data_IF_521122648309
#
_entry.id   IF_521122648309
#
_cell.length_a   1.000
_cell.length_b   1.000
_cell.length_c   1.000
_cell.angle_alpha   90.00
_cell.angle_beta   90.00
_cell.angle_gamma   90.00
#
_symmetry.space_group_name_H-M   'P 1'
#
loop_
_entity.id
_entity.type
_entity.pdbx_description
1 polymer ?
#
# COMPACT_ATOMS: atom_id res chain seq x y z
N UNK A 1 -10.61 10.31 26.47
CA UNK A 1 -11.98 9.05 26.00
C UNK A 1 -11.17 8.43 25.08
N UNK A 2 -10.31 7.19 26.02
CA UNK A 2 -10.34 5.62 25.67
C UNK A 2 -11.08 5.14 24.77
N UNK A 3 -11.15 5.09 23.38
CA UNK A 3 -11.76 4.47 22.61
C UNK A 3 -11.93 2.79 22.81
N UNK A 4 -10.71 2.29 23.20
CA UNK A 4 -10.44 0.38 23.36
C UNK A 4 -11.14 -0.10 24.10
N UNK A 5 -11.51 0.23 25.39
CA UNK A 5 -11.88 -0.29 26.87
C UNK A 5 -13.60 -0.43 26.44
N UNK A 6 -14.11 -1.23 25.68
CA UNK A 6 -15.67 -2.01 26.00
C UNK A 6 -15.64 -2.80 24.69
N UNK A 7 -15.59 -3.74 24.34
CA UNK A 7 -16.18 -4.92 23.31
C UNK A 7 -15.29 -6.38 24.16
N UNK A 8 -16.07 -6.40 25.32
CA UNK A 8 -16.00 -7.98 25.31
C UNK A 8 -16.60 -8.75 24.55
N UNK A 9 -15.76 -9.43 23.94
CA UNK A 9 -16.34 -10.69 22.71
C UNK A 9 -15.47 -12.07 23.37
N UNK A 10 -16.49 -12.58 24.21
CA UNK A 10 -15.87 -13.96 24.93
C UNK A 10 -15.66 -14.84 23.58
N UNK A 11 -14.63 -15.63 24.02
CA UNK A 11 -14.26 -16.70 23.13
C UNK A 11 -14.92 -18.28 23.10
N UNK A 12 -15.76 -17.95 23.35
CA UNK A 12 -16.93 -19.35 23.57
C UNK A 12 -18.09 -19.10 22.89
N UNK A 13 -18.05 -19.63 21.55
CA UNK A 13 -19.89 -19.60 20.94
C UNK A 13 -19.49 -20.19 19.47
N UNK A 14 -18.89 -21.05 19.29
CA UNK A 14 -18.62 -21.21 17.79
C UNK A 14 -18.12 -22.84 17.40
N UNK A 15 -19.34 -24.02 18.30
CA UNK A 15 -19.60 -25.35 18.05
C UNK A 15 -21.22 -25.57 18.16
N UNK A 16 -22.00 -25.57 16.86
CA UNK A 16 -22.48 -26.27 16.59
C UNK A 16 -23.51 -25.83 15.22
N UNK A 17 -23.48 -26.47 14.31
CA UNK A 17 -23.97 -26.51 12.82
C UNK A 17 -23.90 -27.08 11.71
N UNK A 18 -24.91 -27.98 12.33
CA UNK A 18 -24.77 -29.07 10.76
C UNK A 18 -24.42 -28.83 9.47
N UNK A 19 -23.96 -30.17 8.62
CA UNK A 19 -24.01 -30.58 7.61
C UNK A 19 -24.85 -30.72 7.18
N UNK A 20 -25.00 -29.91 5.54
CA UNK A 20 -26.07 -30.61 4.64
C UNK A 20 -25.56 -30.44 3.28
N UNK A 21 -24.73 -31.26 3.01
CA UNK A 21 -24.16 -31.02 1.43
C UNK A 21 -25.12 -30.50 0.29
N UNK A 22 -24.89 -29.98 -0.58
CA UNK A 22 -24.82 -29.57 -1.83
C UNK A 22 -24.16 -29.56 -2.76
N UNK A 23 -23.25 -30.30 -3.46
CA UNK A 23 -22.41 -30.65 -4.19
C UNK A 23 -22.86 -29.73 -5.45
N UNK A 24 -22.05 -28.43 -5.37
CA UNK A 24 -22.01 -28.03 -6.63
C UNK A 24 -21.55 -28.14 -7.26
N UNK A 25 -21.41 -28.72 -7.93
CA UNK A 25 -19.97 -29.30 -9.64
C UNK A 25 -19.64 -27.39 -9.91
N UNK A 26 -18.55 -27.08 -9.45
CA UNK A 26 -17.49 -26.19 -10.07
C UNK A 26 -17.26 -26.61 -11.13
N UNK A 27 -17.16 -26.05 -12.51
CA UNK A 27 -16.98 -26.40 -13.94
C UNK A 27 -15.10 -26.33 -13.67
N UNK A 28 -14.68 -27.48 -13.90
CA UNK A 28 -13.40 -27.53 -14.17
C UNK A 28 -12.98 -26.87 -15.00
N UNK A 29 -13.13 -25.96 -15.89
CA UNK A 29 -12.63 -25.22 -16.79
C UNK A 29 -11.45 -23.54 -15.80
N UNK A 30 -12.11 -23.76 -14.80
CA UNK A 30 -11.97 -22.36 -13.87
C UNK A 30 -10.35 -22.65 -13.45
N UNK A 31 -9.97 -23.28 -12.94
CA UNK A 31 -8.70 -24.06 -12.21
C UNK A 31 -7.94 -24.45 -13.24
N UNK A 32 -7.83 -24.93 -14.69
CA UNK A 32 -7.25 -24.74 -15.36
C UNK A 32 -6.14 -24.16 -16.02
N UNK A 33 -7.62 -22.69 -16.17
CA UNK A 33 -7.00 -21.49 -16.84
C UNK A 33 -6.29 -20.78 -15.43
N UNK A 34 -5.97 -21.15 -14.23
CA UNK A 34 -5.70 -20.46 -12.93
C UNK A 34 -4.06 -20.96 -13.34
N UNK A 35 -4.26 -21.98 -13.58
CA UNK A 35 -2.84 -22.99 -13.36
C UNK A 35 -2.22 -22.08 -14.37
N UNK A 36 -2.59 -22.45 -15.70
CA UNK A 36 -1.84 -21.88 -17.06
C UNK A 36 -1.31 -20.45 -16.98
N UNK A 37 -2.31 -19.90 -16.51
CA UNK A 37 -1.94 -18.52 -16.35
C UNK A 37 -0.48 -17.98 -15.47
N UNK A 38 -0.50 -18.62 -14.11
CA UNK A 38 0.72 -19.09 -13.18
C UNK A 38 1.55 -19.62 -13.70
N UNK A 39 1.53 -20.98 -14.34
CA UNK A 39 2.90 -21.40 -15.23
C UNK A 39 3.67 -20.20 -16.08
N UNK A 40 2.59 -19.64 -17.00
CA UNK A 40 2.87 -18.68 -18.35
C UNK A 40 3.49 -17.51 -17.16
N UNK A 41 3.01 -16.70 -15.99
CA UNK A 41 3.78 -15.66 -15.55
C UNK A 41 5.06 -16.15 -14.65
N UNK A 42 5.36 -17.15 -14.45
CA UNK A 42 6.48 -17.71 -13.61
C UNK A 42 7.89 -18.16 -14.73
N UNK A 43 7.11 -18.41 -15.77
CA UNK A 43 8.19 -18.93 -17.16
C UNK A 43 8.34 -17.05 -17.56
N UNK A 44 7.74 -16.41 -17.79
CA UNK A 44 8.22 -14.68 -18.13
C UNK A 44 8.69 -14.46 -16.80
N UNK A 45 8.56 -14.60 -16.05
CA UNK A 45 10.08 -14.46 -14.61
C UNK A 45 11.15 -14.55 -14.72
N UNK A 46 11.36 -16.24 -15.29
CA UNK A 46 12.55 -16.71 -15.44
C UNK A 46 13.33 -16.19 -16.40
N UNK A 47 14.65 -15.24 -15.48
CA UNK A 47 15.50 -14.70 -17.02
C UNK A 47 15.09 -13.18 -17.13
N UNK A 48 13.78 -12.67 -16.37
CA UNK A 48 13.78 -11.34 -16.82
C UNK A 48 14.36 -10.28 -16.01
N UNK A 49 14.54 -9.46 -16.29
CA UNK A 49 15.81 -8.18 -15.03
C UNK A 49 14.76 -7.97 -14.12
N UNK A 50 13.25 -8.20 -13.80
CA UNK A 50 12.97 -7.59 -12.57
C UNK A 50 12.52 -9.12 -11.76
N UNK A 51 12.75 -9.75 -12.15
CA UNK A 51 12.68 -11.16 -11.11
C UNK A 51 13.50 -11.04 -10.05
N UNK A 52 14.71 -10.49 -9.34
CA UNK A 52 15.20 -10.46 -8.26
C UNK A 52 14.28 -9.03 -7.46
N UNK A 53 13.92 -8.15 -8.19
CA UNK A 53 13.26 -7.31 -7.73
C UNK A 53 11.71 -7.31 -7.33
N UNK A 54 11.04 -8.68 -7.91
CA UNK A 54 9.78 -9.13 -7.22
C UNK A 54 9.99 -9.83 -6.40
N UNK A 55 11.23 -11.14 -6.37
CA UNK A 55 11.49 -11.74 -5.02
C UNK A 55 11.64 -10.86 -3.90
N UNK A 56 12.59 -10.27 -3.83
CA UNK A 56 12.46 -9.02 -2.12
C UNK A 56 11.40 -8.38 -2.62
N UNK A 57 10.53 -8.09 -3.02
CA UNK A 57 9.02 -7.40 -2.82
C UNK A 57 8.03 -8.76 -2.10
N UNK A 58 8.56 -9.81 -2.74
CA UNK A 58 7.40 -11.04 -2.44
C UNK A 58 8.22 -11.08 -0.65
N UNK A 59 9.63 -11.07 -0.61
CA UNK A 59 10.00 -12.04 0.66
C UNK A 59 9.81 -10.54 1.90
N UNK A 60 9.35 -9.66 1.62
CA UNK A 60 9.30 -8.15 2.31
C UNK A 60 7.63 -8.26 2.38
N UNK A 61 6.51 -8.59 1.39
CA UNK A 61 5.48 -9.28 1.65
C UNK A 61 5.28 -10.69 3.18
N UNK A 62 6.09 -11.41 2.47
CA UNK A 62 6.23 -12.76 3.51
C UNK A 62 6.70 -12.35 4.78
N UNK A 63 7.66 -11.57 5.02
CA UNK A 63 7.83 -10.72 6.76
C UNK A 63 6.87 -10.47 7.13
N UNK A 64 5.26 -10.01 6.78
CA UNK A 64 4.21 -9.13 7.06
C UNK A 64 3.44 -9.81 7.06
N UNK A 65 3.23 -11.18 6.55
CA UNK A 65 2.27 -12.30 7.01
C UNK A 65 2.10 -12.31 8.46
N UNK A 66 3.25 -12.46 9.44
CA UNK A 66 3.59 -12.42 10.88
C UNK A 66 2.50 -11.41 11.46
N UNK A 67 2.78 -10.17 11.09
CA UNK A 67 1.99 -8.98 11.54
C UNK A 67 0.92 -8.82 11.70
N UNK A 68 -0.08 -9.08 12.91
CA UNK A 68 -1.29 -8.65 12.91
C UNK A 68 -1.57 -7.39 12.76
N UNK A 69 -1.13 -6.17 13.88
CA UNK A 69 -0.88 -5.03 13.91
C UNK A 69 -0.11 -4.11 14.32
N UNK A 70 -0.04 -2.78 13.71
CA UNK A 70 1.21 -2.53 13.74
C UNK A 70 0.91 -0.87 14.43
N UNK A 71 2.09 -0.26 14.57
CA UNK A 71 2.02 1.23 15.09
C UNK A 71 3.19 2.16 14.49
N UNK A 72 2.99 2.86 13.60
CA UNK A 72 4.39 4.00 13.22
C UNK A 72 4.40 5.39 13.03
N UNK A 73 5.01 5.79 13.11
CA UNK A 73 4.94 7.53 12.08
C UNK A 73 5.14 7.74 10.53
N UNK A 74 4.16 7.87 9.96
CA UNK A 74 3.84 7.88 8.84
C UNK A 74 4.04 8.96 8.11
N UNK A 75 4.95 9.05 7.26
CA UNK A 75 5.49 10.32 6.47
C UNK A 75 5.09 10.05 4.88
N UNK A 76 3.81 10.87 4.72
CA UNK A 76 3.42 11.36 3.24
C UNK A 76 4.10 12.31 2.54
N UNK A 77 4.40 12.00 1.30
CA UNK A 77 4.89 12.88 0.24
C UNK A 77 4.55 12.67 -0.70
N UNK A 78 3.52 13.16 -1.52
CA UNK A 78 2.85 13.10 -2.63
C UNK A 78 2.45 14.42 -3.84
N UNK A 79 2.38 14.24 -4.93
CA UNK A 79 1.45 15.34 -6.16
C UNK A 79 0.41 14.77 -6.35
N UNK A 80 -0.77 15.34 -5.99
CA UNK A 80 -2.32 15.42 -6.04
C UNK A 80 -2.37 16.79 -7.20
N UNK A 81 -2.83 15.91 -8.15
CA UNK A 81 -2.79 17.07 -9.37
C UNK A 81 -1.69 18.13 -9.69
N UNK A 82 -1.64 19.38 -8.77
CA UNK A 82 -0.84 20.45 -9.08
C UNK A 82 0.00 20.75 -7.70
N UNK A 83 -0.64 20.34 -6.77
CA UNK A 83 -0.23 20.75 -5.45
C UNK A 83 0.57 19.10 -4.52
N UNK A 84 1.82 19.91 -4.43
CA UNK A 84 2.56 18.96 -3.43
C UNK A 84 2.14 18.77 -1.74
N UNK A 85 1.63 17.51 -1.52
CA UNK A 85 0.60 17.25 -0.06
C UNK A 85 1.53 16.53 0.80
N UNK A 86 2.08 17.28 1.77
CA UNK A 86 3.40 16.63 2.86
C UNK A 86 2.53 16.12 4.26
N UNK A 87 2.55 15.56 4.64
CA UNK A 87 1.46 15.14 5.89
C UNK A 87 3.05 13.74 6.30
N UNK A 88 2.48 14.46 8.10
CA UNK A 88 3.07 13.39 9.51
C UNK A 88 2.02 12.88 10.06
N UNK A 89 1.47 11.64 10.31
CA UNK A 89 1.00 11.03 10.94
C UNK A 89 1.29 9.96 11.63
N UNK A 90 0.69 9.80 13.23
CA UNK A 90 0.24 8.49 13.93
C UNK A 90 -0.74 7.76 13.08
N UNK A 91 -0.07 6.44 12.48
CA UNK A 91 -0.54 5.33 12.11
C UNK A 91 -0.64 4.07 12.94
N UNK A 92 -2.03 3.53 13.21
CA UNK A 92 -1.97 2.32 13.81
C UNK A 92 -2.49 1.23 12.46
N UNK A 93 -2.34 0.32 12.36
CA UNK A 93 -2.61 -0.77 11.20
C UNK A 93 -3.39 -1.77 12.11
N UNK A 94 -4.32 -2.61 11.62
CA UNK A 94 -4.92 -4.00 11.83
C UNK A 94 -4.79 -4.55 10.76
N UNK A 95 -3.98 -5.48 10.27
CA UNK A 95 -4.59 -6.72 9.31
C UNK A 95 -5.53 -7.54 8.79
N UNK A 96 -6.69 -7.70 9.75
CA UNK A 96 -7.49 -8.71 9.73
C UNK A 96 -8.10 -8.00 10.93
N UNK A 97 -9.44 -7.96 10.94
CA UNK A 97 -10.14 -7.26 9.59
C UNK A 97 -9.68 -6.07 9.48
N UNK A 98 -9.63 -5.86 8.07
CA UNK A 98 -8.38 -4.69 7.98
C UNK A 98 -9.04 -3.17 8.73
N UNK A 99 -8.61 -2.69 9.59
CA UNK A 99 -8.70 -1.16 10.15
C UNK A 99 -7.17 -0.51 10.07
N UNK A 100 -7.43 1.07 10.11
CA UNK A 100 -6.75 1.99 9.67
C UNK A 100 -7.14 3.07 10.93
N UNK A 101 -6.16 3.47 11.85
CA UNK A 101 -6.32 4.53 12.44
C UNK A 101 -5.22 5.71 12.16
N UNK A 102 -5.88 6.93 11.76
CA UNK A 102 -4.49 7.68 11.61
C UNK A 102 -5.15 9.12 12.61
N UNK A 103 -3.80 9.68 12.90
CA UNK A 103 -3.97 10.76 13.83
C UNK A 103 -3.11 11.83 13.40
N UNK A 104 -3.05 12.93 12.61
CA UNK A 104 -2.14 14.14 12.08
C UNK A 104 -1.68 14.65 13.01
N UNK A 105 0.19 15.12 12.61
CA UNK A 105 0.89 15.29 13.12
C UNK A 105 1.15 16.78 12.83
N UNK A 106 1.22 16.63 11.28
CA UNK A 106 1.63 18.15 10.59
C UNK A 106 1.20 17.86 9.07
N UNK A 107 0.15 18.64 8.30
CA UNK A 107 -0.42 19.38 8.81
C UNK A 107 -1.52 19.40 9.97
N UNK A 108 -2.61 19.88 9.97
CA UNK A 108 -3.90 19.29 10.78
C UNK A 108 -3.72 18.95 11.92
N UNK A 109 -2.67 19.59 12.49
CA UNK A 109 -2.15 18.07 13.89
C UNK A 109 -3.78 18.33 14.71
N UNK A 110 -3.88 17.26 15.68
CA UNK A 110 -4.73 16.50 16.07
C UNK A 110 -6.14 16.05 15.36
N UNK A 111 -6.24 16.62 13.55
CA UNK A 111 -7.39 15.55 12.79
C UNK A 111 -7.13 14.21 12.97
N UNK A 112 -8.15 13.66 13.13
CA UNK A 112 -8.48 11.93 13.32
C UNK A 112 -9.28 11.41 12.35
N UNK A 113 -8.38 10.25 11.23
CA UNK A 113 -9.21 9.38 10.91
C UNK A 113 -9.02 7.68 11.06
N UNK A 114 -10.49 7.16 10.89
CA UNK A 114 -10.44 5.92 11.15
C UNK A 114 -11.10 5.13 10.16
N UNK A 115 -10.90 3.97 9.74
CA UNK A 115 -11.90 3.23 8.86
C UNK A 115 -11.42 1.64 9.55
N UNK A 116 -12.50 1.13 9.22
CA UNK A 116 -12.74 -0.50 9.49
C UNK A 116 -13.57 -1.29 8.79
N UNK A 117 -12.72 -1.76 8.13
CA UNK A 117 -13.29 -2.88 6.98
C UNK A 117 -14.46 -3.57 7.63
N UNK A 118 -15.79 -3.52 6.89
CA UNK A 118 -17.22 -4.09 7.33
C UNK A 118 -18.10 -3.77 7.99
N UNK A 119 -17.33 -2.18 8.68
CA UNK A 119 -18.25 -0.97 9.25
C UNK A 119 -18.81 0.15 8.69
N UNK A 120 -19.61 0.98 9.20
CA UNK A 120 -19.82 1.97 8.78
C UNK A 120 -20.26 2.37 7.42
N UNK A 121 -21.14 1.28 6.96
CA UNK A 121 -21.10 1.09 5.33
C UNK A 121 -20.16 1.05 4.34
N UNK A 122 -18.77 1.04 4.65
CA UNK A 122 -17.54 1.06 3.96
C UNK A 122 -17.14 2.31 4.24
N UNK A 123 -17.72 3.16 5.31
CA UNK A 123 -16.91 4.47 4.98
C UNK A 123 -15.84 4.95 6.20
N UNK A 124 -15.26 6.06 5.95
CA UNK A 124 -14.37 6.34 7.13
C UNK A 124 -14.89 7.16 7.85
N UNK A 125 -14.68 7.63 9.21
CA UNK A 125 -14.91 8.21 10.18
C UNK A 125 -14.05 9.33 10.22
N UNK A 126 -13.77 10.88 9.75
CA UNK A 126 -12.75 12.08 10.30
C UNK A 126 -13.22 12.98 11.28
N UNK A 127 -12.68 13.44 11.98
CA UNK A 127 -13.02 14.47 12.87
C UNK A 127 -11.89 15.60 12.46
N UNK A 128 -12.61 16.14 12.70
CA UNK A 128 -11.52 18.02 11.98
C UNK A 128 -10.96 18.42 13.66
N UNK A 129 -9.99 19.57 13.27
CA UNK A 129 -9.53 20.18 14.15
C UNK A 129 -9.98 21.80 13.91
N UNK A 130 -9.94 22.71 14.72
CA UNK A 130 -10.01 24.15 14.67
C UNK A 130 -11.79 24.66 14.14
N UNK A 131 -11.67 24.97 13.64
CA UNK A 131 -13.44 25.33 12.89
C UNK A 131 -13.97 24.22 12.42
N UNK A 132 -13.53 23.23 12.10
CA UNK A 132 -13.47 21.81 11.52
C UNK A 132 -13.95 20.92 12.85
N UNK A 133 -14.18 21.33 14.37
CA UNK A 133 -14.34 20.84 15.32
C UNK A 133 -15.85 20.84 15.53
N UNK A 134 -16.26 22.30 15.46
CA UNK A 134 -17.43 22.77 15.17
C UNK A 134 -18.72 21.64 14.54
N UNK A 135 -18.36 21.04 13.41
CA UNK A 135 -19.16 19.76 12.72
C UNK A 135 -19.17 18.64 13.71
N UNK A 136 -18.22 18.31 14.41
CA UNK A 136 -18.13 16.97 14.74
C UNK A 136 -17.58 15.60 13.80
N UNK A 137 -17.94 14.53 14.17
CA UNK A 137 -17.29 13.41 13.46
C UNK A 137 -17.84 13.47 11.89
N UNK A 138 -17.48 13.75 10.85
CA UNK A 138 -18.31 13.56 9.56
C UNK A 138 -17.96 11.84 9.00
N UNK A 139 -18.72 10.97 8.46
CA UNK A 139 -18.87 9.75 8.15
C UNK A 139 -18.77 10.22 6.30
N UNK A 140 -17.39 9.85 5.56
CA UNK A 140 -17.07 9.87 3.95
C UNK A 140 -16.88 8.78 3.50
N UNK A 141 -17.08 8.35 2.25
CA UNK A 141 -16.73 7.53 1.36
C UNK A 141 -14.97 7.51 1.16
N UNK A 142 -14.50 6.47 1.56
CA UNK A 142 -12.94 6.55 1.24
C UNK A 142 -12.02 7.16 -0.08
N UNK A 143 -13.22 6.90 -1.13
CA UNK A 143 -13.32 7.40 -2.56
C UNK A 143 -13.66 8.71 -2.96
N UNK A 144 -14.19 9.06 -2.21
CA UNK A 144 -15.26 10.29 -2.36
C UNK A 144 -13.88 11.36 -2.84
N UNK A 145 -14.82 12.41 -3.19
CA UNK A 145 -13.89 13.76 -3.28
C UNK A 145 -13.15 14.75 -2.34
N UNK A 146 -13.66 14.43 -1.27
CA UNK A 146 -13.68 14.95 0.18
C UNK A 146 -12.23 14.25 0.41
N UNK A 147 -12.50 12.87 0.82
CA UNK A 147 -11.92 12.16 1.89
C UNK A 147 -10.16 11.73 0.78
N UNK A 148 -10.38 12.01 -0.48
CA UNK A 148 -9.57 12.10 -2.23
C UNK A 148 -8.86 13.61 -2.03
N UNK A 149 -9.18 14.70 -1.76
CA UNK A 149 -8.71 16.00 -1.78
C UNK A 149 -7.24 15.95 -1.89
N UNK A 150 -6.38 15.74 -0.48
CA UNK A 150 -5.10 15.43 -0.26
C UNK A 150 -4.62 13.96 -0.93
N UNK A 151 -4.79 13.26 -1.10
CA UNK A 151 -4.65 11.92 -1.22
C UNK A 151 -4.94 11.21 -2.79
N UNK A 152 -3.70 10.71 -3.18
CA UNK A 152 -3.63 9.60 -4.64
C UNK A 152 -4.05 8.36 -4.05
N UNK A 153 -4.11 7.66 -3.28
CA UNK A 153 -4.86 6.73 -2.82
C UNK A 153 -5.97 6.73 -1.40
N UNK A 154 -7.06 6.07 -1.99
CA UNK A 154 -7.98 6.04 -0.61
C UNK A 154 -7.26 5.77 0.50
N UNK A 155 -7.70 5.63 2.04
CA UNK A 155 -7.42 5.03 2.99
C UNK A 155 -7.47 3.78 3.50
N UNK A 156 -8.25 2.91 2.48
CA UNK A 156 -8.39 1.81 2.06
C UNK A 156 -7.00 1.07 1.57
N UNK A 157 -6.12 1.29 0.84
CA UNK A 157 -4.93 0.99 0.58
C UNK A 157 -3.82 1.80 1.04
N UNK A 158 -4.33 2.48 2.64
CA UNK A 158 -2.82 2.60 3.62
C UNK A 158 -1.75 1.49 3.84
N UNK A 159 -1.21 1.56 4.89
CA UNK A 159 -0.79 0.66 5.03
C UNK A 159 1.02 -0.36 4.24
N UNK A 160 1.84 -1.05 5.24
CA UNK A 160 3.14 -1.03 4.53
C UNK A 160 2.64 -2.64 3.54
N UNK A 161 1.69 -3.41 4.14
CA UNK A 161 1.64 -5.02 3.19
C UNK A 161 0.88 -4.23 1.96
N UNK A 162 -0.28 -3.69 2.16
CA UNK A 162 -1.12 -3.04 1.02
C UNK A 162 0.09 -2.16 0.25
N UNK A 163 0.71 -1.76 0.63
CA UNK A 163 2.05 -1.14 -0.05
C UNK A 163 2.83 -1.87 -1.32
N UNK A 164 3.35 -2.83 -0.37
CA UNK A 164 4.32 -3.87 -0.83
C UNK A 164 3.84 -4.69 -2.54
N UNK A 165 2.31 -4.96 -2.16
CA UNK A 165 1.10 -5.71 -2.87
C UNK A 165 1.46 -5.45 -3.69
N UNK A 166 1.07 -3.67 -3.87
CA UNK A 166 0.83 -3.16 -4.98
C UNK A 166 1.82 -2.70 -5.91
N UNK A 167 3.15 -3.44 -5.31
CA UNK A 167 4.24 -2.96 -6.18
C UNK A 167 4.55 -4.33 -6.97
N UNK A 168 4.23 -5.54 -5.83
CA UNK A 168 4.98 -6.50 -6.82
C UNK A 168 3.77 -7.25 -7.82
N UNK A 169 2.12 -5.99 -7.49
CA UNK A 169 1.07 -6.47 -9.09
C UNK A 169 1.54 -5.37 -10.12
N UNK A 170 2.35 -4.32 -9.92
CA UNK A 170 3.03 -3.40 -10.44
C UNK A 170 3.88 -4.00 -11.15
N UNK A 171 4.78 -4.62 -10.60
CA UNK A 171 6.37 -5.11 -10.97
C UNK A 171 5.89 -6.27 -12.01
N UNK A 172 4.84 -7.43 -11.16
CA UNK A 172 4.09 -8.11 -12.03
C UNK A 172 3.59 -8.03 -13.56
N UNK A 173 3.06 -6.85 -13.67
CA UNK A 173 2.18 -6.44 -14.45
C UNK A 173 3.32 -5.64 -15.63
N UNK A 174 4.57 -5.46 -15.40
CA UNK A 174 5.72 -5.15 -16.08
C UNK A 174 6.88 -5.72 -16.51
N UNK A 175 6.30 -7.17 -16.28
CA UNK A 175 7.06 -8.29 -16.98
C UNK A 175 6.89 -8.24 -18.73
N UNK A 176 6.19 -7.75 -19.31
CA UNK A 176 5.71 -7.58 -20.77
C UNK A 176 6.96 -6.62 -21.05
N UNK A 177 8.01 -5.92 -20.35
CA UNK A 177 8.06 -4.69 -20.69
C UNK A 177 9.47 -4.98 -20.80
N UNK A 178 10.37 -4.95 -21.46
CA UNK A 178 12.10 -5.13 -21.80
C UNK A 178 12.64 -4.06 -21.73
N UNK A 179 13.54 -3.75 -21.08
CA UNK A 179 14.92 -2.38 -21.30
C UNK A 179 14.63 -2.28 -19.93
N UNK A 180 14.10 -2.79 -18.59
CA UNK A 180 13.94 -2.11 -17.05
C UNK A 180 15.31 -2.08 -16.70
N UNK A 181 16.15 -1.28 -15.91
CA UNK A 181 17.02 -1.61 -15.30
C UNK A 181 16.97 -1.53 -13.81
N UNK A 182 17.43 -2.78 -13.15
CA UNK A 182 17.27 -2.89 -11.17
C UNK A 182 18.22 -2.82 -10.68
N UNK A 183 18.78 -1.70 -9.98
CA UNK A 183 19.80 -1.39 -9.26
C UNK A 183 19.38 -1.85 -7.96
N UNK A 184 20.53 -2.56 -7.50
CA UNK A 184 20.74 -2.87 -5.79
C UNK A 184 21.19 -2.03 -5.01
N UNK A 185 21.20 -1.62 -3.71
CA UNK A 185 21.81 -0.58 -2.52
C UNK A 185 21.85 -1.43 -1.49
N UNK A 186 22.73 -2.45 -1.46
CA UNK A 186 22.58 -3.07 0.14
C UNK A 186 23.04 -2.55 1.84
N UNK A 187 23.62 -1.42 1.43
CA UNK A 187 23.66 -0.51 2.57
C UNK A 187 23.10 0.93 2.77
N UNK A 188 22.39 0.53 2.36
CA UNK A 188 21.45 2.17 2.63
C UNK A 188 21.13 2.18 4.18
N UNK A 189 20.79 3.27 4.29
CA UNK A 189 19.94 4.21 5.83
C UNK A 189 19.30 4.66 5.34
N UNK A 190 17.70 5.00 6.59
CA UNK A 190 16.80 5.71 7.13
C UNK A 190 16.88 6.18 8.11
N UNK A 191 17.36 7.28 8.58
CA UNK A 191 18.14 7.46 10.25
C UNK A 191 19.05 6.08 10.37
N UNK A 192 18.64 6.26 11.63
CA UNK A 192 19.70 4.95 12.24
C UNK A 192 19.30 3.65 11.60
N UNK A 193 18.29 3.20 10.34
CA UNK A 193 17.99 2.17 9.90
C UNK A 193 18.56 1.77 9.15
N UNK A 194 19.29 0.73 9.43
CA UNK A 194 19.74 0.11 7.62
C UNK A 194 18.82 -0.62 7.22
N UNK A 195 19.25 -0.80 5.64
CA UNK A 195 17.87 -1.11 4.85
C UNK A 195 18.86 -1.76 3.42
N UNK A 196 17.95 -2.75 3.08
CA UNK A 196 18.46 -3.14 1.83
C UNK A 196 17.48 -2.03 0.53
N UNK A 197 17.86 -1.49 -0.66
CA UNK A 197 17.04 -1.47 -1.58
C UNK A 197 17.33 -1.71 -3.19
N UNK A 198 15.91 -1.65 -3.61
CA UNK A 198 15.48 -1.99 -4.89
C UNK A 198 14.94 -0.93 -5.83
N UNK A 199 15.73 -0.50 -6.63
CA UNK A 199 15.53 0.06 -7.38
C UNK A 199 15.05 -0.19 -8.79
N UNK A 200 14.14 -0.12 -9.59
CA UNK A 200 13.12 -0.69 -11.06
C UNK A 200 13.60 1.19 -11.89
N UNK A 201 14.16 1.20 -13.22
CA UNK A 201 13.95 2.38 -13.75
C UNK A 201 13.47 2.15 -14.99
N UNK A 202 12.71 2.87 -15.83
CA UNK A 202 12.56 1.97 -17.03
C UNK A 202 13.10 3.82 -17.56
N UNK A 203 14.08 3.09 -18.83
CA UNK A 203 14.79 4.14 -19.77
C UNK A 203 13.81 5.31 -20.34
N UNK A 204 12.40 5.10 -20.38
CA UNK A 204 11.69 5.69 -21.79
C UNK A 204 10.65 6.11 -21.18
N UNK A 205 9.45 6.75 -21.23
CA UNK A 205 8.14 6.25 -21.20
C UNK A 205 7.68 5.31 -22.20
N UNK A 206 7.16 4.36 -21.28
CA UNK A 206 6.76 3.12 -22.00
C UNK A 206 5.63 3.14 -21.41
N UNK A 207 4.72 2.42 -22.91
CA UNK A 207 3.32 2.04 -22.53
C UNK A 207 3.40 0.78 -21.64
N UNK A 208 2.71 1.23 -20.40
CA UNK A 208 1.82 -0.54 -19.77
C UNK A 208 2.98 0.44 -18.30
N UNK A 209 4.47 1.06 -18.36
CA UNK A 209 4.88 1.42 -17.46
C UNK A 209 4.00 2.65 -16.73
N UNK A 210 3.49 3.18 -15.44
CA UNK A 210 2.87 3.76 -14.67
C UNK A 210 3.73 4.82 -13.81
N UNK A 211 5.09 4.29 -13.81
CA UNK A 211 6.07 4.76 -12.62
C UNK A 211 7.69 4.81 -13.42
N UNK A 212 8.33 6.24 -13.69
CA UNK A 212 9.88 6.18 -14.83
C UNK A 212 10.49 5.50 -13.29
N UNK A 213 10.57 5.63 -12.44
CA UNK A 213 11.55 4.74 -10.86
C UNK A 213 10.12 4.33 -10.39
N UNK A 214 10.70 3.22 -9.78
CA UNK A 214 10.11 2.74 -8.25
C UNK A 214 11.51 1.87 -7.03
N UNK A 215 11.31 3.01 -6.05
CA UNK A 215 12.68 2.03 -4.88
C UNK A 215 11.61 1.93 -3.86
N UNK A 216 11.75 0.42 -3.65
CA UNK A 216 11.52 -0.23 -2.24
C UNK A 216 12.80 -0.37 -1.09
N UNK A 217 12.60 -0.06 0.16
CA UNK A 217 13.57 -0.33 0.72
C UNK A 217 12.54 -0.83 1.73
N UNK A 218 13.73 -1.73 2.62
CA UNK A 218 13.47 -3.13 3.53
C UNK A 218 14.37 -3.35 4.19
N UNK A 219 14.07 -3.13 5.46
CA UNK A 219 15.17 -3.26 6.61
C UNK A 219 15.74 -4.70 6.62
N UNK A 220 17.16 -4.55 6.98
CA UNK A 220 17.90 -5.30 7.10
C UNK A 220 17.26 -6.28 8.40
N UNK A 221 17.52 -5.61 9.46
CA UNK A 221 16.72 -6.75 10.49
C UNK A 221 15.44 -7.60 10.70
N UNK A 222 14.09 -7.27 10.19
CA UNK A 222 13.27 -7.43 10.68
C UNK A 222 12.62 -8.06 9.14
N UNK A 223 13.52 -7.62 7.90
CA UNK A 223 12.64 -7.96 6.58
C UNK A 223 11.58 -6.74 6.25
N UNK A 224 10.94 -6.37 6.65
CA UNK A 224 9.87 -5.50 6.54
C UNK A 224 10.16 -4.33 5.94
N UNK A 225 9.12 -3.66 4.41
CA UNK A 225 8.95 -2.83 4.04
C UNK A 225 8.99 -1.78 4.51
N UNK A 226 9.96 -0.41 4.86
CA UNK A 226 9.96 0.80 5.49
C UNK A 226 9.60 2.03 4.81
N UNK A 227 9.65 1.76 3.65
CA UNK A 227 9.45 2.95 2.27
C UNK A 227 9.41 2.87 1.21
N UNK A 228 8.38 2.99 0.30
CA UNK A 228 8.91 3.32 -1.35
C UNK A 228 8.85 4.75 -1.55
N UNK A 229 9.34 4.64 -2.60
CA UNK A 229 9.25 5.88 -3.32
C UNK A 229 8.62 5.74 -4.73
N UNK A 230 8.14 6.46 -5.71
CA UNK A 230 7.63 6.37 -6.77
C UNK A 230 7.32 7.54 -7.68
N UNK A 231 8.49 7.54 -8.56
CA UNK A 231 8.30 9.38 -9.72
C UNK A 231 8.34 8.63 -10.91
N UNK A 232 6.94 9.64 -11.20
CA UNK A 232 6.63 9.79 -12.83
C UNK A 232 7.36 10.00 -13.84
N UNK A 233 7.37 9.61 -14.85
CA UNK A 233 8.35 10.20 -15.92
C UNK A 233 8.12 11.37 -16.05
N UNK A 234 10.03 12.43 -16.76
CA UNK A 234 9.69 13.77 -16.54
C UNK A 234 8.65 14.03 -17.22
N UNK A 235 7.67 14.93 -17.98
CA UNK A 235 7.07 15.13 -18.69
C UNK A 235 8.00 16.31 -19.69
N UNK A 236 8.09 15.63 -20.73
CA UNK A 236 8.97 16.84 -22.00
C UNK A 236 8.95 18.03 -21.58
N UNK A 237 9.81 18.58 -20.75
CA UNK A 237 10.27 20.02 -19.97
C UNK A 237 9.99 21.01 -21.54
N UNK A 238 9.18 21.71 -21.74
CA UNK A 238 9.47 22.70 -22.08
C UNK A 238 10.76 22.72 -21.93
N UNK A 239 11.46 23.18 -23.33
CA UNK A 239 13.11 23.83 -23.48
C UNK A 239 13.51 24.73 -22.20
N UNK A 240 14.00 24.60 -21.30
CA UNK A 240 14.15 25.56 -19.81
C UNK A 240 13.89 25.85 -18.78
N UNK A 241 13.14 24.27 -18.48
CA UNK A 241 12.69 23.79 -16.73
C UNK A 241 12.92 22.67 -16.68
N UNK A 242 14.41 22.84 -15.94
CA UNK A 242 14.77 21.28 -15.32
C UNK A 242 13.70 21.46 -13.43
N UNK A 243 12.82 20.29 -13.68
CA UNK A 243 11.79 19.93 -12.34
C UNK A 243 12.22 18.94 -11.81
N UNK A 244 13.24 18.77 -11.01
CA UNK A 244 13.77 17.42 -10.02
C UNK A 244 12.13 17.51 -9.26
N UNK A 245 11.91 16.32 -9.10
CA UNK A 245 10.41 16.25 -8.00
C UNK A 245 11.56 14.88 -7.01
N UNK A 246 11.63 15.96 -5.78
CA UNK A 246 12.48 15.20 -4.99
C UNK A 246 11.84 14.15 -3.76
#
# INVERSE_FOLDING_TARGET
>A
MNFLSDAGISRRDALTGLLAGAALAVPSGGLLLAETRIAAASKLEKGHELAPALQMAREADAAFRKIEDYSATFHKDEVVGKRRIRQEMQIKVREDAFSVYLKFLKPDAGREVIYVEGRNNGNLLTHGTGLEKVVGTLELDPKGSLAMEDSRYPVTLIGMRKMVQKIVTQWQSELTISGIKVNFYPNAKIGSLECRVVQTTHAKKQTGARFHMTRLYVAKKSGLPIRVRRYLSPRRAAPGRSRYCP
#
